data_IF_668619594541
#
_entry.id   IF_668619594541
#
_cell.length_a   1.000
_cell.length_b   1.000
_cell.length_c   1.000
_cell.angle_alpha   90.00
_cell.angle_beta   90.00
_cell.angle_gamma   90.00
#
_symmetry.space_group_name_H-M   'P 1'
#
loop_
_entity.id
_entity.type
_entity.pdbx_description
1 polymer ?
#
# COMPACT_ATOMS: atom_id res chain seq x y z
N UNK A 1 29.64 2.76 -0.56
CA UNK A 1 29.93 2.87 0.77
C UNK A 1 29.42 1.72 1.77
N UNK A 2 29.79 1.27 3.05
CA UNK A 2 29.37 0.09 3.54
C UNK A 2 28.50 0.19 4.01
N UNK A 3 27.85 1.06 4.48
CA UNK A 3 26.13 1.75 4.89
C UNK A 3 25.27 1.28 3.77
N UNK A 4 25.86 1.42 2.65
CA UNK A 4 24.58 0.92 1.21
C UNK A 4 24.93 -0.58 0.69
N UNK A 5 25.74 -1.59 1.60
CA UNK A 5 26.36 -2.92 1.08
C UNK A 5 24.69 -3.81 0.98
N UNK A 6 24.75 -5.08 0.41
CA UNK A 6 23.03 -5.50 0.07
C UNK A 6 22.85 -6.19 1.13
N UNK A 7 23.68 -6.51 2.55
CA UNK A 7 23.36 -6.83 3.82
C UNK A 7 23.43 -5.98 4.81
N UNK A 8 24.09 -4.59 4.62
CA UNK A 8 24.25 -3.91 6.02
C UNK A 8 22.70 -3.88 6.63
N UNK A 9 22.40 -4.16 7.62
CA UNK A 9 21.16 -3.55 9.05
C UNK A 9 21.10 -2.04 8.67
N UNK A 10 21.68 -0.71 8.52
CA UNK A 10 21.08 0.18 8.07
C UNK A 10 20.41 0.38 6.72
N UNK A 11 20.57 -0.36 5.99
CA UNK A 11 20.06 -0.79 4.56
C UNK A 11 18.30 -1.41 4.97
N UNK A 12 18.41 -2.41 5.58
CA UNK A 12 17.33 -2.89 6.00
C UNK A 12 16.54 -1.94 6.96
N UNK A 13 16.86 -1.06 8.26
CA UNK A 13 15.96 -0.22 9.09
C UNK A 13 15.15 0.67 8.06
N UNK A 14 16.31 1.50 7.12
CA UNK A 14 15.96 2.22 6.23
C UNK A 14 14.96 1.83 5.04
N UNK A 15 14.95 0.73 4.47
CA UNK A 15 13.80 0.08 4.04
C UNK A 15 12.48 0.36 5.05
N UNK A 16 12.82 -0.74 5.87
CA UNK A 16 11.74 -0.60 7.10
C UNK A 16 11.10 0.39 7.24
N UNK A 17 11.58 1.91 7.40
CA UNK A 17 11.32 2.78 8.11
C UNK A 17 10.59 3.95 6.51
N UNK A 18 11.38 3.55 5.25
CA UNK A 18 10.41 4.16 4.14
C UNK A 18 9.30 3.29 3.82
N UNK A 19 9.11 2.09 3.75
CA UNK A 19 7.80 1.26 3.26
C UNK A 19 6.78 1.21 4.53
N UNK A 20 7.36 1.00 5.60
CA UNK A 20 5.93 0.30 6.40
C UNK A 20 5.31 1.59 7.60
N UNK A 21 6.33 2.61 7.28
CA UNK A 21 5.51 3.86 7.82
C UNK A 21 4.19 4.74 7.66
N UNK A 22 3.69 4.42 8.32
CA UNK A 22 1.78 4.99 7.94
C UNK A 22 1.74 6.27 8.56
N UNK A 23 2.02 6.91 9.26
CA UNK A 23 1.99 8.00 10.10
C UNK A 23 3.59 9.26 10.05
N UNK A 24 3.39 10.41 10.25
CA UNK A 24 4.37 11.32 9.53
C UNK A 24 5.05 11.76 11.00
N UNK A 25 4.70 10.77 12.06
CA UNK A 25 5.08 10.82 13.52
C UNK A 25 5.67 9.46 13.65
N UNK A 26 5.10 8.68 13.63
CA UNK A 26 5.98 7.63 12.93
C UNK A 26 7.36 7.41 12.34
N UNK A 27 7.68 8.30 11.36
CA UNK A 27 8.40 8.46 10.15
C UNK A 27 9.45 9.61 11.00
N UNK A 28 9.27 10.52 11.74
CA UNK A 28 10.07 11.36 12.22
C UNK A 28 10.71 10.99 13.32
N UNK A 29 10.18 9.70 13.90
CA UNK A 29 10.72 9.58 15.33
C UNK A 29 11.39 8.30 14.58
N UNK A 30 11.04 7.12 14.05
CA UNK A 30 12.16 6.10 13.09
C UNK A 30 12.92 6.80 12.46
N UNK A 31 13.41 7.97 11.91
CA UNK A 31 14.32 8.37 11.55
C UNK A 31 15.38 9.22 12.34
N UNK A 32 14.73 9.41 13.40
CA UNK A 32 15.83 10.20 14.71
C UNK A 32 16.24 9.49 14.91
N UNK A 33 15.79 8.26 15.48
CA UNK A 33 16.23 7.07 16.02
C UNK A 33 17.35 5.76 15.07
N UNK A 34 17.05 6.08 14.13
CA UNK A 34 17.77 5.62 13.09
C UNK A 34 19.43 6.35 12.90
N UNK A 35 19.05 7.55 12.84
CA UNK A 35 20.31 8.46 12.53
C UNK A 35 21.13 8.48 13.79
N UNK A 36 20.72 8.35 15.45
CA UNK A 36 20.83 8.27 16.34
C UNK A 36 22.00 6.98 16.77
N UNK A 37 21.07 5.76 16.01
CA UNK A 37 21.72 4.51 16.38
C UNK A 37 23.16 4.34 15.52
N UNK A 38 23.14 5.08 14.18
CA UNK A 38 24.60 5.09 13.41
C UNK A 38 25.14 5.98 13.83
N UNK A 39 24.78 7.26 14.73
CA UNK A 39 25.67 8.10 14.86
C UNK A 39 25.51 9.19 13.39
N UNK A 40 24.91 8.96 12.58
CA UNK A 40 24.67 9.66 11.13
C UNK A 40 24.09 11.18 11.21
N UNK A 41 23.65 11.43 11.73
CA UNK A 41 23.41 12.89 12.53
C UNK A 41 23.46 14.14 11.59
N UNK A 42 24.72 14.08 11.35
CA UNK A 42 25.34 14.85 10.30
C UNK A 42 25.79 14.70 8.93
N UNK A 43 25.54 13.23 8.55
CA UNK A 43 25.58 12.43 7.25
C UNK A 43 24.99 13.44 6.06
N UNK A 44 25.87 14.07 5.26
CA UNK A 44 25.27 15.27 3.93
C UNK A 44 23.95 14.77 3.40
N UNK A 45 24.65 13.79 2.71
CA UNK A 45 23.16 13.02 2.47
C UNK A 45 22.38 12.81 3.11
N UNK A 46 22.18 12.17 3.49
CA UNK A 46 21.19 12.01 4.69
C UNK A 46 20.05 13.26 4.91
N UNK A 47 21.01 14.03 5.20
CA UNK A 47 20.33 15.51 5.36
C UNK A 47 20.03 16.10 4.41
N UNK A 48 20.13 15.92 3.31
CA UNK A 48 19.43 16.46 1.65
C UNK A 48 18.36 15.60 1.86
N UNK A 49 18.31 13.97 1.82
CA UNK A 49 17.17 13.31 1.54
C UNK A 49 16.15 13.53 2.37
N UNK A 50 16.00 13.74 4.25
CA UNK A 50 15.15 14.40 4.56
C UNK A 50 14.83 15.83 4.45
N UNK A 51 15.56 16.36 4.10
CA UNK A 51 14.89 18.11 3.55
C UNK A 51 14.06 17.96 2.48
N UNK A 52 13.80 17.05 1.63
CA UNK A 52 12.91 16.50 0.43
C UNK A 52 12.17 15.85 0.80
N UNK A 53 11.91 15.14 1.87
CA UNK A 53 10.95 13.91 2.25
C UNK A 53 9.35 14.11 2.43
N UNK A 54 9.09 15.30 2.11
CA UNK A 54 7.67 15.48 1.62
C UNK A 54 7.38 15.02 0.00
N UNK A 55 8.69 14.96 -0.53
CA UNK A 55 8.76 14.84 -1.66
C UNK A 55 8.50 13.28 -2.69
N UNK A 56 8.87 11.94 -1.29
CA UNK A 56 9.26 10.79 -1.59
C UNK A 56 8.72 10.36 0.00
N UNK A 57 8.53 10.20 1.27
CA UNK A 57 7.93 9.51 2.07
C UNK A 57 6.98 9.17 2.21
N UNK A 58 6.70 7.56 2.26
CA UNK A 58 5.08 7.92 2.06
C UNK A 58 3.96 8.40 3.17
N UNK A 59 4.44 8.47 4.06
CA UNK A 59 3.11 9.64 5.09
C UNK A 59 2.70 10.56 4.52
N UNK A 60 4.09 11.39 4.21
CA UNK A 60 3.54 12.54 3.35
C UNK A 60 2.46 12.66 1.73
N UNK A 61 1.89 11.75 1.37
CA UNK A 61 1.24 11.27 0.16
C UNK A 61 0.18 10.55 0.54
N UNK A 62 -0.19 10.73 2.04
CA UNK A 62 -1.14 10.12 2.81
C UNK A 62 -2.77 10.97 2.16
N UNK A 63 -3.79 10.33 1.79
CA UNK A 63 -4.72 11.44 0.76
C UNK A 63 -4.98 11.33 -0.69
N UNK A 64 -3.21 10.72 -1.31
CA UNK A 64 -3.04 11.00 -2.88
C UNK A 64 -3.02 9.13 -2.90
N UNK A 65 -4.04 9.48 -4.38
CA UNK A 65 -4.15 7.83 -5.11
C UNK A 65 -2.75 7.65 -5.30
N UNK A 66 -1.98 6.49 -4.88
CA UNK A 66 -0.68 6.12 -5.20
C UNK A 66 -0.65 4.85 -6.10
N UNK A 67 -1.89 3.98 -5.89
CA UNK A 67 -1.80 2.87 -6.47
C UNK A 67 -0.87 1.48 -6.10
N UNK A 68 -0.67 1.91 -4.67
CA UNK A 68 0.72 1.36 -4.14
C UNK A 68 2.34 1.45 -4.61
N UNK A 69 2.00 2.33 -5.81
CA UNK A 69 3.35 2.90 -6.33
C UNK A 69 3.89 3.51 -5.33
N UNK A 70 5.61 3.41 -4.83
CA UNK A 70 6.41 4.41 -4.42
C UNK A 70 6.82 5.90 -5.60
N UNK A 71 7.21 6.54 -5.31
CA UNK A 71 7.42 8.17 -6.20
C UNK A 71 8.53 7.71 -7.34
N UNK A 72 9.12 6.68 -7.27
CA UNK A 72 10.50 6.51 -8.96
C UNK A 72 9.97 4.95 -9.37
N UNK A 73 8.85 3.78 -8.83
CA UNK A 73 8.30 3.13 -9.11
C UNK A 73 8.00 3.06 -10.68
N UNK A 74 6.90 4.19 -10.71
CA UNK A 74 6.03 4.21 -12.13
C UNK A 74 6.85 4.84 -13.12
N UNK A 75 8.07 5.88 -13.06
CA UNK A 75 9.08 5.90 -14.01
C UNK A 75 10.01 4.72 -14.25
N UNK A 76 10.66 3.88 -13.13
CA UNK A 76 11.51 2.95 -13.50
C UNK A 76 10.90 1.57 -14.15
N UNK A 77 9.63 1.18 -14.20
CA UNK A 77 8.86 0.06 -14.48
C UNK A 77 8.54 1.05 -16.16
N UNK A 78 8.25 1.68 -16.30
CA UNK A 78 8.81 2.29 -17.82
C UNK A 78 9.48 2.32 -18.30
N UNK A 79 10.51 2.93 -17.63
CA UNK A 79 11.66 3.16 -18.54
C UNK A 79 12.42 1.38 -18.53
N UNK A 80 12.42 0.36 -17.48
CA UNK A 80 12.56 -1.05 -17.65
C UNK A 80 12.06 -1.54 -19.00
N UNK A 81 10.66 -1.33 -18.97
CA UNK A 81 9.92 -1.97 -20.24
C UNK A 81 10.28 -1.28 -21.50
N UNK A 82 10.38 0.14 -21.86
CA UNK A 82 11.34 0.54 -22.88
C UNK A 82 12.04 0.22 -23.13
N UNK A 83 13.75 -0.12 -22.17
CA UNK A 83 14.20 -0.93 -22.68
C UNK A 83 14.42 -2.06 -23.40
N UNK A 84 13.42 -2.58 -22.91
CA UNK A 84 13.27 -4.01 -23.52
C UNK A 84 13.34 -3.91 -25.01
N UNK A 85 12.50 -3.08 -25.61
CA UNK A 85 12.11 -2.80 -26.88
C UNK A 85 12.82 -1.80 -27.46
N UNK A 86 13.51 -0.33 -27.27
CA UNK A 86 14.03 0.60 -27.43
C UNK A 86 15.88 0.49 -26.91
N UNK A 87 16.11 0.33 -28.21
CA UNK A 87 17.83 0.06 -28.14
C UNK A 87 18.40 1.20 -27.85
N UNK A 88 19.45 1.11 -26.90
CA UNK A 88 20.62 2.63 -26.69
C UNK A 88 20.48 3.42 -28.33
N UNK A 89 20.28 5.05 -27.94
CA UNK A 89 20.71 5.58 -29.73
C UNK A 89 19.86 5.11 -30.81
N UNK A 90 18.52 4.48 -30.54
CA UNK A 90 17.36 4.33 -31.40
C UNK A 90 16.95 5.58 -32.08
N UNK A 91 17.43 5.60 -33.68
CA UNK A 91 16.54 6.77 -34.30
C UNK A 91 14.99 6.99 -33.94
N UNK A 92 14.46 8.00 -34.70
CA UNK A 92 13.63 8.55 -34.22
C UNK A 92 12.40 8.07 -34.30
N UNK A 93 12.69 7.51 -36.34
CA UNK A 93 11.79 6.90 -36.99
C UNK A 93 11.62 5.26 -36.13
N UNK A 94 12.57 5.15 -35.78
CA UNK A 94 12.98 3.46 -35.23
C UNK A 94 11.84 3.01 -34.13
N UNK A 95 12.07 4.24 -32.81
CA UNK A 95 11.52 4.90 -31.89
C UNK A 95 9.70 4.70 -31.72
N UNK A 96 9.38 5.27 -33.01
CA UNK A 96 8.06 5.06 -33.18
C UNK A 96 7.47 3.63 -33.38
N UNK A 97 8.44 3.00 -34.02
CA UNK A 97 7.79 1.76 -34.66
C UNK A 97 8.11 1.11 -33.68
N UNK A 98 8.94 1.25 -33.10
CA UNK A 98 9.08 -0.20 -31.85
C UNK A 98 8.17 0.46 -30.59
N UNK A 99 7.68 1.52 -30.29
CA UNK A 99 6.97 2.45 -29.46
C UNK A 99 5.17 1.73 -29.67
N UNK A 100 5.27 2.21 -31.03
CA UNK A 100 3.69 1.63 -31.60
C UNK A 100 3.72 -0.13 -31.14
N UNK A 101 4.75 -1.21 -32.03
CA UNK A 101 4.93 -2.45 -31.17
C UNK A 101 4.32 -2.33 -29.64
N UNK A 102 5.18 -1.97 -29.08
CA UNK A 102 4.98 -1.78 -27.46
C UNK A 102 3.78 -1.61 -26.67
N UNK A 103 2.88 -0.49 -27.17
CA UNK A 103 1.33 -0.48 -27.11
C UNK A 103 0.28 -1.48 -27.48
N UNK A 104 0.85 -2.18 -28.37
CA UNK A 104 0.08 -3.20 -29.21
C UNK A 104 0.34 -4.21 -28.24
N UNK A 105 1.59 -4.55 -28.09
CA UNK A 105 1.76 -5.94 -27.11
C UNK A 105 0.82 -5.65 -25.67
N UNK A 106 0.75 -4.51 -25.59
CA UNK A 106 0.32 -4.08 -23.73
C UNK A 106 -1.32 -4.13 -24.60
N UNK A 107 -1.76 -3.43 -25.01
CA UNK A 107 -2.96 -3.74 -25.20
C UNK A 107 -3.59 -5.17 -24.94
N UNK A 108 -2.64 -6.00 -25.76
CA UNK A 108 -3.34 -7.78 -25.72
C UNK A 108 -3.01 -8.11 -24.78
N UNK A 109 -1.91 -7.85 -23.62
CA UNK A 109 -1.77 -8.31 -22.44
C UNK A 109 -2.97 -7.87 -21.61
N UNK A 110 -3.28 -6.70 -21.72
CA UNK A 110 -3.84 -6.34 -20.95
C UNK A 110 -5.59 -6.72 -21.30
N UNK A 111 -6.00 -6.54 -22.13
CA UNK A 111 -7.06 -7.65 -22.69
C UNK A 111 -6.78 -8.80 -22.65
N UNK A 112 -5.76 -9.85 -22.46
CA UNK A 112 -5.57 -11.01 -21.67
C UNK A 112 -6.40 -10.81 -20.22
N UNK A 113 -5.31 -9.91 -19.22
CA UNK A 113 -5.47 -9.91 -17.94
C UNK A 113 -6.94 -9.54 -17.15
N UNK A 114 -7.83 -8.91 -18.42
CA UNK A 114 -8.97 -8.52 -18.30
C UNK A 114 -9.67 -9.76 -18.51
N UNK A 115 -9.63 -10.77 -19.89
CA UNK A 115 -10.11 -11.55 -19.92
C UNK A 115 -10.10 -12.85 -18.46
N UNK A 116 -9.05 -13.13 -18.15
CA UNK A 116 -8.89 -13.75 -17.61
C UNK A 116 -8.97 -13.37 -16.10
N UNK A 117 -9.39 -12.41 -15.62
CA UNK A 117 -9.97 -12.04 -14.61
C UNK A 117 -11.39 -11.95 -14.57
N UNK A 118 -12.26 -11.74 -15.58
CA UNK A 118 -13.26 -11.97 -15.82
C UNK A 118 -13.78 -13.96 -16.23
N UNK A 119 -13.00 -14.36 -16.83
CA UNK A 119 -13.11 -15.68 -16.79
C UNK A 119 -13.26 -16.61 -16.11
N UNK A 120 -11.72 -16.59 -14.66
CA UNK A 120 -11.08 -17.67 -14.24
C UNK A 120 -12.17 -17.54 -12.68
N UNK A 121 -12.43 -18.51 -12.01
CA UNK A 121 -13.05 -18.27 -10.80
C UNK A 121 -12.01 -18.04 -10.15
N UNK A 122 -12.24 -17.00 -9.15
CA UNK A 122 -11.18 -17.05 -7.94
C UNK A 122 -11.49 -17.93 -6.98
N UNK A 123 -10.10 -18.34 -6.39
CA UNK A 123 -10.15 -19.45 -5.44
C UNK A 123 -10.38 -18.60 -4.25
N UNK A 124 -11.47 -18.36 -3.22
CA UNK A 124 -11.72 -18.08 -1.87
C UNK A 124 -10.90 -18.90 -0.85
N UNK A 125 -9.94 -17.96 -0.02
CA UNK A 125 -9.64 -18.81 0.83
C UNK A 125 -10.10 -19.57 2.01
N UNK A 126 -11.14 -18.17 2.43
CA UNK A 126 -11.57 -18.65 3.96
C UNK A 126 -13.33 -18.70 3.24
N UNK A 127 -13.83 -17.90 2.42
CA UNK A 127 -15.43 -18.10 2.00
C UNK A 127 -15.70 -17.19 2.30
N UNK A 128 -15.71 -16.15 2.97
CA UNK A 128 -16.00 -14.94 3.69
C UNK A 128 -16.76 -14.20 2.61
N UNK A 129 -18.35 -13.38 2.76
CA UNK A 129 -19.04 -12.92 2.29
C UNK A 129 -18.68 -11.58 1.98
N UNK A 130 -17.31 -10.81 2.73
CA UNK A 130 -16.76 -9.65 2.15
C UNK A 130 -15.59 -10.03 0.98
N UNK A 131 -14.84 -11.03 1.15
CA UNK A 131 -14.25 -12.15 0.27
C UNK A 131 -14.99 -12.22 -0.75
N UNK A 132 -16.18 -12.96 -0.98
CA UNK A 132 -16.87 -12.91 -2.38
C UNK A 132 -17.21 -12.03 -2.89
N UNK A 133 -17.51 -11.05 -1.98
CA UNK A 133 -17.74 -9.32 -2.32
C UNK A 133 -16.26 -8.87 -3.38
N UNK A 134 -14.92 -8.53 -2.82
CA UNK A 134 -13.84 -8.12 -3.10
C UNK A 134 -13.55 -9.12 -4.59
N UNK A 135 -13.85 -10.43 -4.57
CA UNK A 135 -13.18 -11.01 -6.10
C UNK A 135 -14.23 -10.54 -6.99
N UNK A 136 -15.34 -9.87 -6.81
CA UNK A 136 -16.05 -9.57 -8.30
C UNK A 136 -15.96 -8.18 -8.51
N UNK A 137 -15.37 -7.16 -7.50
CA UNK A 137 -15.23 -5.73 -7.77
C UNK A 137 -13.62 -5.63 -7.69
N UNK A 138 -12.51 -5.78 -6.90
CA UNK A 138 -11.21 -6.55 -7.60
C UNK A 138 -10.52 -6.81 -8.72
N UNK A 139 -9.64 -6.30 -9.33
CA UNK A 139 -8.78 -7.01 -10.83
C UNK A 139 -8.17 -8.43 -9.75
N UNK A 140 -8.22 -9.16 -10.35
CA UNK A 140 -6.86 -10.62 -9.76
C UNK A 140 -5.60 -9.93 -9.12
N UNK A 141 -5.08 -9.10 -9.41
CA UNK A 141 -3.76 -8.75 -8.41
C UNK A 141 -4.07 -8.47 -7.62
N UNK A 142 -5.29 -7.20 -7.21
CA UNK A 142 -6.40 -6.11 -6.30
C UNK A 142 -6.52 -7.43 -5.27
N UNK A 143 -7.14 -8.58 -5.52
CA UNK A 143 -8.22 -9.75 -4.89
C UNK A 143 -7.11 -10.20 -4.27
N UNK A 144 -5.66 -10.27 -4.97
CA UNK A 144 -4.65 -10.97 -3.87
C UNK A 144 -3.70 -10.35 -2.69
N UNK A 145 -3.94 -9.24 -2.83
CA UNK A 145 -3.29 -8.07 -2.23
C UNK A 145 -4.69 -7.48 -1.14
N UNK A 146 -5.97 -7.96 -1.27
CA UNK A 146 -6.95 -7.69 -0.58
C UNK A 146 -6.69 -9.27 0.24
N UNK A 147 -6.74 -9.98 -0.15
CA UNK A 147 -6.27 -11.37 0.73
C UNK A 147 -5.03 -11.31 1.76
N UNK A 148 -3.86 -10.67 1.29
CA UNK A 148 -2.78 -10.15 2.20
C UNK A 148 -3.21 -9.38 3.29
N UNK A 149 -4.36 -8.60 3.30
CA UNK A 149 -4.70 -7.67 4.10
C UNK A 149 -5.22 -8.04 5.34
N UNK A 150 -6.74 -9.28 4.70
CA UNK A 150 -7.16 -10.22 5.31
C UNK A 150 -6.63 -10.78 6.25
N UNK A 151 -5.24 -10.86 5.74
CA UNK A 151 -4.45 -12.45 6.53
C UNK A 151 -4.25 -11.26 7.74
N UNK A 152 -3.55 -10.19 7.46
CA UNK A 152 -3.04 -9.50 8.49
C UNK A 152 -3.96 -8.63 9.56
N UNK A 153 -5.22 -8.56 9.37
CA UNK A 153 -6.47 -8.82 10.08
C UNK A 153 -6.00 -9.46 11.01
N UNK A 154 -5.97 -10.71 11.35
CA UNK A 154 -5.94 -11.53 12.31
C UNK A 154 -4.60 -11.46 13.34
N UNK A 155 -3.93 -10.62 13.40
CA UNK A 155 -2.72 -9.84 13.90
C UNK A 155 -3.58 -8.72 15.04
N UNK A 156 -4.34 -8.36 14.62
CA UNK A 156 -5.03 -7.02 15.83
C UNK A 156 -6.24 -7.48 16.27
N UNK A 157 -6.44 -6.35 17.43
CA UNK A 157 -7.62 -6.28 18.17
C UNK A 157 -8.34 -5.17 17.91
N UNK A 158 -10.08 -5.52 17.69
CA UNK A 158 -11.06 -4.69 17.68
C UNK A 158 -11.64 -3.72 18.83
N UNK A 159 -11.72 -2.75 19.86
CA UNK A 159 -12.40 -1.94 20.19
C UNK A 159 -13.46 -1.21 20.36
N UNK A 160 -14.77 -1.21 20.17
CA UNK A 160 -15.77 -0.29 20.00
C UNK A 160 -15.82 0.56 21.09
N UNK A 161 -15.19 1.66 20.71
CA UNK A 161 -14.97 3.13 21.11
C UNK A 161 -16.41 4.06 21.48
N UNK A 162 -17.24 4.12 20.28
CA UNK A 162 -18.40 5.16 20.29
C UNK A 162 -19.27 3.61 19.42
N UNK A 163 -20.51 3.49 19.90
CA UNK A 163 -21.27 2.25 19.23
C UNK A 163 -21.55 2.26 17.61
N UNK A 164 -21.28 1.62 16.91
CA UNK A 164 -21.11 1.65 15.64
C UNK A 164 -20.32 2.67 14.55
N UNK A 165 -19.34 3.96 15.55
CA UNK A 165 -19.42 4.79 14.75
C UNK A 165 -17.50 4.81 14.98
N UNK A 166 -17.27 4.57 16.19
CA UNK A 166 -15.58 4.94 16.31
C UNK A 166 -15.08 3.39 16.64
N UNK A 167 -13.90 3.06 16.25
CA UNK A 167 -13.30 1.92 16.49
C UNK A 167 -11.71 1.66 16.63
N UNK A 168 -11.12 1.54 17.55
CA UNK A 168 -9.96 1.19 17.57
C UNK A 168 -9.31 0.07 17.44
N UNK A 169 -8.39 0.10 16.46
CA UNK A 169 -7.82 -1.79 16.10
C UNK A 169 -6.49 -1.61 16.21
N UNK A 170 -5.59 -2.37 17.33
CA UNK A 170 -4.59 -2.39 17.99
C UNK A 170 -3.75 -3.39 17.92
N UNK A 171 -2.83 -3.65 18.02
CA UNK A 171 -1.55 -4.53 17.47
C UNK A 171 -1.83 -5.52 18.73
N UNK A 172 -1.40 -7.32 18.00
CA UNK A 172 -1.81 -7.92 19.29
C UNK A 172 -0.35 -8.14 20.29
N UNK A 173 0.41 -8.17 19.22
CA UNK A 173 2.28 -7.83 19.79
C UNK A 173 2.79 -6.22 19.54
N UNK A 174 1.96 -5.51 20.36
CA UNK A 174 2.14 -3.95 20.55
C UNK A 174 3.37 -3.92 21.10
N UNK A 175 3.75 -4.68 22.09
CA UNK A 175 4.56 -4.73 23.43
C UNK A 175 6.08 -5.02 22.68
N UNK A 176 6.09 -5.80 21.71
CA UNK A 176 7.09 -6.34 20.41
C UNK A 176 7.64 -5.67 19.62
N UNK A 177 6.77 -4.07 19.32
CA UNK A 177 7.04 -3.66 17.91
C UNK A 177 8.42 -2.75 18.75
N UNK A 178 8.61 -2.12 17.55
CA UNK A 178 9.65 -1.09 17.63
C UNK A 178 8.79 0.10 18.14
N UNK A 179 9.37 1.12 19.27
CA UNK A 179 8.97 2.22 20.27
C UNK A 179 8.45 3.16 19.25
N UNK A 180 8.47 3.57 17.81
CA UNK A 180 8.32 4.40 17.03
C UNK A 180 6.86 3.68 16.77
N UNK A 181 6.63 2.91 16.46
CA UNK A 181 5.26 2.02 14.86
C UNK A 181 4.18 1.92 16.19
N UNK A 182 3.57 3.03 15.38
CA UNK A 182 2.04 2.91 15.78
C UNK A 182 1.68 1.53 15.71
N UNK A 183 0.99 0.76 17.20
CA UNK A 183 0.25 0.02 17.31
C UNK A 183 -0.78 -0.04 17.42
N UNK A 184 -1.67 1.12 16.88
CA UNK A 184 -3.06 1.69 17.64
C UNK A 184 -3.97 2.77 16.62
N UNK A 185 -4.58 1.85 15.69
CA UNK A 185 -4.98 3.02 14.70
C UNK A 185 -7.08 2.97 14.54
N UNK A 186 -7.42 4.19 14.65
CA UNK A 186 -8.66 4.57 15.00
C UNK A 186 -9.04 4.62 13.70
N UNK A 187 -10.10 3.94 13.38
CA UNK A 187 -11.30 3.81 12.55
C UNK A 187 -12.60 4.30 12.39
N UNK A 188 -13.35 5.36 11.74
CA UNK A 188 -14.35 5.94 12.11
C UNK A 188 -14.84 5.44 10.82
N UNK A 189 -16.48 5.27 11.04
CA UNK A 189 -17.77 4.60 10.47
C UNK A 189 -18.83 5.74 10.13
N UNK A 190 -18.89 6.45 9.10
CA UNK A 190 -19.81 7.45 8.61
C UNK A 190 -20.71 7.13 8.93
N UNK A 191 -22.01 8.78 9.12
CA UNK A 191 -23.63 8.16 9.41
C UNK A 191 -24.60 7.16 8.51
N UNK A 192 -24.21 7.47 7.32
CA UNK A 192 -25.17 6.37 6.91
C UNK A 192 -24.56 4.85 6.60
N UNK A 193 -23.60 4.56 7.36
CA UNK A 193 -22.48 3.23 7.34
C UNK A 193 -22.19 2.66 6.13
N UNK A 194 -21.83 3.81 5.27
CA UNK A 194 -21.48 3.54 3.88
C UNK A 194 -20.05 3.46 3.47
N UNK A 195 -19.33 4.14 4.27
CA UNK A 195 -17.34 4.16 4.31
C UNK A 195 -17.12 3.93 5.62
N UNK A 196 -15.73 3.52 5.75
CA UNK A 196 -14.97 3.39 6.43
C UNK A 196 -13.58 4.47 6.23
N UNK A 197 -13.24 5.76 7.18
CA UNK A 197 -11.89 5.97 7.65
C UNK A 197 -11.18 5.81 8.25
N UNK A 198 -10.18 5.06 7.80
CA UNK A 198 -9.08 4.57 8.78
C UNK A 198 -7.73 5.10 9.19
N UNK A 199 -7.24 5.64 9.79
CA UNK A 199 -6.24 6.75 10.12
C UNK A 199 -5.10 6.20 9.48
N UNK A 200 -4.92 5.16 8.97
CA UNK A 200 -3.62 4.51 8.20
C UNK A 200 -4.02 4.70 6.86
N UNK A 201 -4.83 5.84 6.08
CA UNK A 201 -4.87 6.07 5.02
C UNK A 201 -4.76 4.42 3.80
N UNK A 202 -4.33 3.89 4.02
CA UNK A 202 -3.92 2.71 3.30
C UNK A 202 -5.16 2.74 1.95
N UNK A 203 -6.49 2.60 2.39
CA UNK A 203 -7.75 2.66 1.14
C UNK A 203 -7.24 3.93 0.11
N UNK A 204 -7.51 5.38 0.51
CA UNK A 204 -6.61 6.13 -0.26
C UNK A 204 -6.18 6.31 -1.09
N UNK A 205 -4.79 5.83 -0.69
CA UNK A 205 -3.59 5.34 -1.15
C UNK A 205 -3.80 4.03 -2.37
N UNK A 206 -3.96 3.20 -1.89
CA UNK A 206 -4.22 1.63 -2.63
C UNK A 206 -5.39 1.58 -3.25
N UNK A 207 -6.41 1.55 -3.17
CA UNK A 207 -7.95 1.46 -3.15
C UNK A 207 -8.17 0.47 -2.41
N UNK A 208 -7.22 -0.40 -1.48
CA UNK A 208 -7.58 -1.73 -1.10
C UNK A 208 -8.10 -1.02 0.25
N UNK A 209 -9.16 -2.12 1.05
CA UNK A 209 -9.30 -1.92 2.21
C UNK A 209 -8.43 -3.05 3.24
N UNK A 210 -8.53 -1.71 4.77
CA UNK A 210 -7.01 -1.97 5.09
C UNK A 210 -6.90 -2.88 6.05
N UNK A 211 -6.26 -4.13 6.89
CA UNK A 211 -6.37 -4.83 8.06
C UNK A 211 -7.08 -4.30 8.81
N UNK A 212 -7.15 -3.13 9.74
CA UNK A 212 -7.64 -2.62 10.59
C UNK A 212 -9.00 -2.00 9.98
N UNK A 213 -9.67 -1.72 9.11
CA UNK A 213 -10.90 -1.65 8.86
C UNK A 213 -12.06 -3.05 8.44
N UNK A 214 -11.00 -3.54 7.82
CA UNK A 214 -11.50 -4.80 7.99
C UNK A 214 -12.03 -5.79 8.68
N UNK A 215 -11.50 -5.86 10.37
CA UNK A 215 -11.34 -6.08 11.61
C UNK A 215 -12.81 -5.54 11.91
N UNK A 216 -13.02 -4.40 11.87
CA UNK A 216 -14.66 -3.92 11.93
C UNK A 216 -15.71 -4.28 11.02
N UNK A 217 -15.55 -4.77 9.83
CA UNK A 217 -16.56 -5.29 8.62
C UNK A 217 -16.32 -7.30 9.27
N UNK A 218 -15.73 -7.86 10.03
CA UNK A 218 -15.70 -8.98 10.72
C UNK A 218 -16.42 -9.22 11.70
N UNK A 219 -15.83 -8.03 12.50
CA UNK A 219 -16.53 -8.17 13.89
C UNK A 219 -17.91 -8.00 13.93
N UNK A 220 -18.69 -6.99 13.52
CA UNK A 220 -20.09 -6.87 13.25
C UNK A 220 -20.48 -7.12 11.79
N UNK A 221 -21.87 -8.38 12.15
CA UNK A 221 -22.22 -8.71 11.41
C UNK A 221 -23.68 -7.82 10.17
N UNK A 222 -23.84 -6.13 11.17
CA UNK A 222 -24.52 -5.52 10.21
C UNK A 222 -23.47 -5.05 9.29
N UNK A 223 -21.73 -4.58 9.62
CA UNK A 223 -21.27 -3.90 9.15
C UNK A 223 -20.70 -4.22 7.75
N UNK A 224 -20.72 -5.92 7.65
CA UNK A 224 -20.53 -6.70 6.73
C UNK A 224 -20.91 -5.88 5.35
N UNK A 225 -22.47 -5.59 5.39
CA UNK A 225 -23.13 -5.51 4.21
C UNK A 225 -23.00 -3.70 3.99
N UNK A 226 -22.26 -2.72 4.75
CA UNK A 226 -21.83 -1.64 3.98
C UNK A 226 -20.60 -1.54 3.17
N UNK A 227 -19.85 -2.65 2.70
CA UNK A 227 -18.85 -2.98 1.64
C UNK A 227 -20.12 -3.28 0.44
N UNK A 228 -21.32 -3.54 0.33
CA UNK A 228 -22.25 -3.99 -0.93
C UNK A 228 -22.39 -2.74 -1.44
N UNK A 229 -22.22 -1.30 -0.75
CA UNK A 229 -22.39 -0.04 -0.92
C UNK A 229 -21.29 0.59 -1.03
N UNK A 230 -20.10 0.36 -0.69
CA UNK A 230 -18.72 0.95 -1.43
C UNK A 230 -19.30 1.26 -3.23
N UNK A 231 -19.55 1.83 -3.66
CA UNK A 231 -19.32 2.03 -5.05
C UNK A 231 -17.50 2.08 -5.60
N UNK A 232 -17.05 1.74 -6.37
CA UNK A 232 -15.91 1.64 -7.02
C UNK A 232 -16.01 2.90 -7.45
N UNK A 233 -15.31 3.74 -6.31
CA UNK A 233 -14.51 5.18 -6.56
C UNK A 233 -13.11 5.19 -7.05
N UNK A 234 -13.11 4.37 -8.04
CA UNK A 234 -11.98 4.18 -8.95
C UNK A 234 -12.98 4.04 -10.38
#
# INVERSE_FOLDING_TARGET
GVLWSKNSEFKLEFHKLVHHMITEEEFEEGWRQMLEKYSLKKHPVLTQIYEVRHKWAKPYFRGVFCARMTSTQRSESANHLLKGYVPPGCPMHLFLKQFQKLQFDREAEESFQEKRTSLSAVCLRVNLPIERHASKVYTRAMFEKFGEELYKCGAHVLDEVVPRRVYKSTHVEAEKREKWSKVEFKIEVDEDESFFSCKCGYFEHAGIVCCHALQVCLGDQRTSLIMFHLPCLL
#
